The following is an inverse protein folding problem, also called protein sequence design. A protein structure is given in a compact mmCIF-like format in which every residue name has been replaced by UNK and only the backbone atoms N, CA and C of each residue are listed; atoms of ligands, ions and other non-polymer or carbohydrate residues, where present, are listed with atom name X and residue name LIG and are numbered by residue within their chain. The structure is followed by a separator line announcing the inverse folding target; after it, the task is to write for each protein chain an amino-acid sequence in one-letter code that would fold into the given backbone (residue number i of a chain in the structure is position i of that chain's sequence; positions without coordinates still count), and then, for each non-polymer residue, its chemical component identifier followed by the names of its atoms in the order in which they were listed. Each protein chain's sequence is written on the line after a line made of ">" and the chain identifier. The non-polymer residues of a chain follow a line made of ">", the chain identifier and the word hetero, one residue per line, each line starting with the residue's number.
data_IF_150320339044
#
_entry.id   IF_150320339044
#
_cell.length_a   1.000
_cell.length_b   1.000
_cell.length_c   1.000
_cell.angle_alpha   90.00
_cell.angle_beta   90.00
_cell.angle_gamma   90.00
#
_symmetry.space_group_name_H-M   'P 1'
#
loop_
_entity.id
_entity.type
_entity.pdbx_description
1 polymer ?
#
# COMPACT_ATOMS: atom_id res chain seq x y z
N UNK A 1 -9.03 1.58 21.26
CA UNK A 1 -9.01 0.66 20.24
C UNK A 1 -10.76 -0.57 20.30
N UNK A 2 -11.62 0.80 19.80
CA UNK A 2 -13.21 0.11 20.22
C UNK A 2 -13.30 -1.49 19.56
N UNK A 3 -13.77 -2.24 20.39
CA UNK A 3 -14.54 -3.76 19.97
C UNK A 3 -15.47 -3.35 19.59
N UNK A 4 -15.87 -2.54 17.90
CA UNK A 4 -17.27 -2.98 18.34
C UNK A 4 -17.90 -2.44 16.53
N UNK A 5 -18.53 -3.07 16.25
CA UNK A 5 -18.66 -2.93 14.89
C UNK A 5 -19.82 -1.87 14.37
N UNK A 6 -20.17 -0.98 15.02
CA UNK A 6 -21.04 -0.20 14.94
C UNK A 6 -20.96 1.04 15.07
N UNK A 7 -19.64 1.19 15.78
CA UNK A 7 -19.19 2.76 15.66
C UNK A 7 -18.87 3.04 14.37
N UNK A 8 -19.48 4.41 13.88
CA UNK A 8 -19.18 5.47 13.30
C UNK A 8 -17.34 6.44 13.26
N UNK A 9 -17.00 6.18 12.18
CA UNK A 9 -15.73 6.61 12.11
C UNK A 9 -16.10 7.96 11.80
N UNK A 10 -15.98 8.96 12.74
CA UNK A 10 -15.96 10.36 12.52
C UNK A 10 -16.26 10.86 10.98
N UNK A 11 -17.25 11.09 10.40
CA UNK A 11 -17.06 11.26 8.87
C UNK A 11 -16.31 13.08 8.51
N UNK A 12 -15.45 12.74 7.43
CA UNK A 12 -15.12 14.26 7.08
C UNK A 12 -15.50 15.19 6.59
N UNK A 13 -17.30 15.64 6.94
CA UNK A 13 -17.68 16.58 6.72
C UNK A 13 -17.85 17.32 8.00
N UNK A 14 -17.57 16.85 9.29
CA UNK A 14 -17.54 17.49 10.27
C UNK A 14 -16.53 19.26 10.61
N UNK A 15 -15.36 18.92 9.71
CA UNK A 15 -14.19 19.79 9.60
C UNK A 15 -14.40 20.71 8.40
N UNK A 16 -14.15 22.19 8.47
CA UNK A 16 -13.96 23.18 8.02
C UNK A 16 -13.21 22.77 6.49
N UNK A 17 -13.73 23.62 5.38
CA UNK A 17 -12.97 23.12 3.67
C UNK A 17 -11.73 23.79 3.91
N UNK A 18 -11.81 24.28 5.07
CA UNK A 18 -9.82 25.26 5.01
C UNK A 18 -9.19 24.13 5.69
N UNK A 19 -9.30 23.07 6.69
CA UNK A 19 -8.78 22.17 7.50
C UNK A 19 -8.59 20.67 6.51
N UNK A 20 -9.04 20.66 5.56
CA UNK A 20 -9.07 19.40 4.88
C UNK A 20 -7.76 19.41 4.47
N UNK A 21 -7.07 18.43 4.31
CA UNK A 21 -6.33 17.81 4.01
C UNK A 21 -6.36 17.46 2.23
N UNK A 22 -5.04 17.27 1.21
CA UNK A 22 -5.58 17.00 -0.02
C UNK A 22 -6.00 15.22 0.14
N UNK A 23 -7.57 15.16 0.51
CA UNK A 23 -7.82 13.83 0.94
C UNK A 23 -7.66 12.87 -0.12
N UNK A 24 -7.14 13.57 -1.86
CA UNK A 24 -7.66 13.02 -2.86
C UNK A 24 -5.87 12.08 -2.89
N UNK A 25 -4.94 12.77 -2.70
CA UNK A 25 -3.48 12.43 -2.80
C UNK A 25 -3.42 11.37 -1.45
N UNK A 26 -3.84 11.59 -0.34
CA UNK A 26 -3.82 10.39 0.64
C UNK A 26 -4.60 9.10 0.45
N UNK A 27 -5.68 9.25 -0.29
CA UNK A 27 -6.40 8.19 -0.62
C UNK A 27 -5.84 7.61 -1.79
N UNK A 28 -4.76 7.90 -2.70
CA UNK A 28 -4.40 7.15 -3.37
C UNK A 28 -2.50 6.93 -3.60
N UNK A 29 -2.22 7.49 -2.27
CA UNK A 29 -0.68 7.51 -1.87
C UNK A 29 -1.02 5.43 -1.08
N UNK A 30 -2.39 5.90 -0.02
CA UNK A 30 -2.38 4.59 0.49
C UNK A 30 -3.11 3.52 -0.39
N UNK A 31 -3.17 3.57 -1.19
CA UNK A 31 -3.93 3.00 -2.27
C UNK A 31 -3.06 1.89 -2.89
N UNK A 32 -1.74 2.72 -3.14
CA UNK A 32 -1.09 2.82 -4.00
C UNK A 32 0.32 1.20 -2.96
N UNK A 33 0.79 2.54 -1.70
CA UNK A 33 1.06 1.28 -0.86
C UNK A 33 0.78 0.46 -0.60
N UNK A 34 -1.19 0.08 0.03
CA UNK A 34 -1.29 -1.43 0.31
C UNK A 34 -0.96 -2.26 -0.87
N UNK A 35 -1.31 -1.33 -2.34
CA UNK A 35 -1.78 -2.40 -3.51
C UNK A 35 -0.13 -3.09 -3.92
N UNK A 36 0.94 -2.22 -3.39
CA UNK A 36 2.35 -2.65 -3.84
C UNK A 36 2.60 -3.67 -2.52
N UNK A 37 2.23 -3.72 -1.71
CA UNK A 37 2.85 -4.03 -0.63
C UNK A 37 1.77 -6.02 -0.41
N UNK A 38 0.72 -5.78 -1.11
CA UNK A 38 0.08 -7.16 -1.11
C UNK A 38 0.42 -7.68 -2.61
N UNK A 39 0.63 -6.97 -3.80
CA UNK A 39 1.71 -7.16 -4.70
C UNK A 39 3.09 -7.90 -3.86
N UNK A 40 3.88 -7.63 -3.57
CA UNK A 40 4.99 -8.24 -3.12
C UNK A 40 4.77 -9.45 -1.84
N UNK A 41 3.66 -9.43 -1.47
CA UNK A 41 3.09 -10.48 -0.32
C UNK A 41 2.87 -11.31 -1.25
N UNK A 42 1.98 -11.49 -2.15
CA UNK A 42 1.82 -12.51 -3.82
C UNK A 42 2.41 -12.89 -4.25
N UNK A 43 3.87 -11.82 -4.16
CA UNK A 43 5.00 -13.02 -5.13
C UNK A 43 5.60 -13.50 -4.26
N UNK A 44 6.12 -13.13 -2.85
CA UNK A 44 6.28 -14.33 -1.68
C UNK A 44 5.29 -15.61 -1.73
N UNK A 45 4.38 -15.43 -1.72
CA UNK A 45 3.52 -16.57 -1.59
C UNK A 45 3.78 -17.21 -3.15
N UNK A 46 3.57 -16.97 -4.16
CA UNK A 46 3.79 -17.12 -5.33
C UNK A 46 5.10 -18.07 -5.45
N UNK A 47 6.64 -17.37 -5.28
CA UNK A 47 7.74 -17.98 -4.88
C UNK A 47 7.82 -19.50 -4.09
N UNK A 48 7.03 -19.27 -3.42
CA UNK A 48 6.91 -20.63 -2.13
C UNK A 48 6.43 -21.68 -2.46
N UNK A 49 5.27 -21.79 -3.57
CA UNK A 49 4.24 -22.24 -4.77
C UNK A 49 4.88 -22.43 -5.36
N UNK A 50 6.14 -22.19 -6.37
CA UNK A 50 6.78 -22.36 -7.28
C UNK A 50 8.14 -23.40 -6.63
N UNK A 51 8.33 -22.80 -5.74
CA UNK A 51 9.62 -23.61 -5.01
C UNK A 51 9.19 -24.66 -4.70
N UNK A 52 8.06 -25.20 -4.29
CA UNK A 52 7.39 -26.65 -4.42
C UNK A 52 7.96 -27.61 -5.48
N UNK A 53 7.81 -27.22 -6.73
CA UNK A 53 7.58 -28.02 -7.76
C UNK A 53 9.37 -27.33 -8.67
N UNK A 54 10.38 -26.83 -8.09
CA UNK A 54 11.70 -26.80 -8.69
C UNK A 54 11.50 -26.13 -9.90
N UNK A 55 10.20 -25.24 -9.65
CA UNK A 55 9.93 -24.24 -11.18
C UNK A 55 10.44 -22.64 -11.23
N UNK A 56 10.49 -22.45 -9.66
CA UNK A 56 11.20 -21.17 -9.16
C UNK A 56 12.06 -20.34 -10.20
N UNK A 57 13.14 -20.88 -10.62
CA UNK A 57 14.46 -20.71 -11.74
C UNK A 57 13.83 -20.89 -13.24
N UNK A 58 12.80 -21.60 -13.45
CA UNK A 58 12.47 -21.83 -14.58
C UNK A 58 11.01 -21.17 -15.32
N UNK A 59 11.04 -20.70 -14.31
CA UNK A 59 9.55 -19.33 -14.72
C UNK A 59 9.85 -18.47 -15.14
N UNK A 60 10.01 -17.68 -16.71
CA UNK A 60 10.55 -16.71 -17.54
C UNK A 60 9.53 -15.51 -16.69
N UNK A 61 8.36 -16.01 -16.47
CA UNK A 61 7.12 -14.74 -15.94
C UNK A 61 7.25 -14.66 -14.69
N UNK A 62 7.54 -15.44 -13.95
CA UNK A 62 8.07 -15.01 -12.37
C UNK A 62 9.14 -14.40 -12.52
N UNK A 63 10.00 -14.54 -12.93
CA UNK A 63 11.28 -13.99 -12.67
C UNK A 63 10.97 -12.42 -13.27
N UNK A 64 10.94 -12.35 -14.80
CA UNK A 64 10.41 -11.20 -14.95
C UNK A 64 9.59 -10.08 -13.39
N UNK A 65 8.34 -10.74 -13.29
CA UNK A 65 7.56 -10.12 -12.59
C UNK A 65 8.71 -9.98 -11.12
N UNK A 66 9.03 -11.05 -10.65
CA UNK A 66 10.20 -10.43 -9.38
C UNK A 66 11.50 -9.20 -9.57
N UNK A 67 11.49 -9.00 -11.14
CA UNK A 67 12.67 -8.50 -11.90
C UNK A 67 11.85 -6.48 -11.54
N UNK A 68 10.69 -6.80 -11.79
CA UNK A 68 9.66 -5.13 -11.74
C UNK A 68 8.93 -5.15 -9.95
N UNK A 69 9.57 -5.69 -9.53
CA UNK A 69 8.94 -5.63 -7.55
C UNK A 69 10.63 -5.31 -7.30
N UNK A 70 11.29 -5.58 -7.51
CA UNK A 70 12.74 -4.84 -7.18
C UNK A 70 12.50 -2.85 -6.87
N UNK A 71 12.36 -2.11 -8.12
CA UNK A 71 11.76 -0.91 -7.51
C UNK A 71 10.38 -0.61 -7.19
N UNK A 72 9.68 -1.41 -7.17
CA UNK A 72 8.51 -1.12 -6.34
C UNK A 72 8.30 -0.79 -5.09
N UNK A 73 9.02 -1.57 -4.00
CA UNK A 73 9.88 -1.62 -3.06
C UNK A 73 10.04 -0.15 -2.24
N UNK A 74 10.96 -0.14 -3.17
CA UNK A 74 10.78 1.81 -3.37
C UNK A 74 10.08 2.49 -3.41
N UNK A 75 9.05 2.88 -4.35
CA UNK A 75 7.97 3.07 -4.66
C UNK A 75 6.98 3.15 -3.34
N UNK A 76 6.77 2.09 -2.83
CA UNK A 76 6.20 1.49 -1.48
C UNK A 76 6.38 2.28 -0.35
N UNK A 77 7.39 2.17 -0.10
CA UNK A 77 8.04 3.21 1.07
C UNK A 77 7.82 4.67 0.81
N UNK A 78 7.99 5.01 -0.49
CA UNK A 78 7.80 6.74 -0.61
C UNK A 78 6.48 7.07 -0.88
N UNK A 79 5.46 6.10 -1.05
CA UNK A 79 4.06 5.96 -0.80
C UNK A 79 3.74 6.25 0.36
N UNK A 80 4.30 5.40 1.62
CA UNK A 80 3.83 5.59 3.03
C UNK A 80 4.56 6.81 3.23
N UNK A 81 5.45 7.27 3.01
CA UNK A 81 6.25 8.38 3.19
C UNK A 81 4.65 9.77 3.11
N UNK A 82 4.32 9.62 2.20
CA UNK A 82 3.53 10.70 1.66
C UNK A 82 2.46 10.49 2.40
N UNK A 83 2.02 8.99 2.58
CA UNK A 83 0.56 9.38 3.31
C UNK A 83 0.98 9.75 4.66
N UNK A 84 2.03 9.46 5.67
CA UNK A 84 2.14 10.00 6.89
C UNK A 84 2.20 11.22 6.96
N UNK A 85 3.09 12.04 5.67
CA UNK A 85 3.72 13.46 5.72
C UNK A 85 2.67 14.20 5.42
N UNK A 86 1.80 13.73 4.22
CA UNK A 86 0.34 14.67 3.89
C UNK A 86 -0.89 14.67 4.82
N UNK A 87 -0.55 13.45 5.72
CA UNK A 87 -1.63 12.86 6.00
C UNK A 87 -1.25 13.71 7.75
N UNK A 88 -0.37 14.75 7.81
CA UNK A 88 0.00 15.31 8.89
C UNK A 88 -0.50 16.82 8.74
N UNK A 89 -0.57 17.53 7.62
CA UNK A 89 -0.64 18.35 6.79
C UNK A 89 -2.57 18.31 6.86
N UNK A 90 -3.34 19.46 7.51
CA UNK A 90 -2.60 20.98 7.94
C UNK A 90 -2.43 21.14 9.80
N UNK A 91 -2.15 20.16 10.75
CA UNK A 91 -2.05 20.51 11.79
C UNK A 91 -0.43 21.06 12.39
N UNK A 92 0.33 21.42 11.02
CA UNK A 92 1.84 21.95 11.38
C UNK A 92 1.71 23.39 11.15
#
# INVERSE_FOLDING_TARGET
>A
LTHSLDKQVPALKEFAPEERPNSTVVFWSFRLMAGLGMLMLLLGVLALWLRRGDRLYHSRPFLRFALWMGPSGLIAILAGWVTTEVGRQPWV
#
